data_IF_501244894485
#
_entry.id   IF_501244894485
#
_cell.length_a   1.000
_cell.length_b   1.000
_cell.length_c   1.000
_cell.angle_alpha   90.00
_cell.angle_beta   90.00
_cell.angle_gamma   90.00
#
_symmetry.space_group_name_H-M   'P 1'
#
loop_
_entity.id
_entity.type
_entity.pdbx_description
1 polymer ?
#
# COMPACT_ATOMS: atom_id res chain seq x y z
N UNK A 1 4.67 -16.61 -43.06
CA UNK A 1 4.18 -15.66 -43.01
C UNK A 1 3.80 -14.73 -41.72
N UNK A 2 4.44 -14.38 -40.66
CA UNK A 2 4.29 -13.41 -39.45
C UNK A 2 4.52 -12.11 -39.42
N UNK A 3 4.05 -11.35 -39.71
CA UNK A 3 3.86 -10.45 -39.31
C UNK A 3 2.13 -9.37 -39.84
N UNK A 4 1.14 -9.94 -39.18
CA UNK A 4 0.30 -8.94 -39.44
C UNK A 4 -0.18 -8.65 -38.13
N UNK A 5 0.37 -8.50 -37.74
CA UNK A 5 0.10 -7.38 -36.27
C UNK A 5 1.45 -6.03 -35.94
N UNK A 6 1.01 -4.91 -36.15
CA UNK A 6 1.69 -3.70 -35.41
C UNK A 6 1.94 -3.76 -33.86
N UNK A 7 2.92 -4.90 -33.34
CA UNK A 7 3.46 -4.62 -31.88
C UNK A 7 4.14 -3.57 -31.21
N UNK A 8 3.67 -2.25 -31.84
CA UNK A 8 4.24 -1.52 -31.01
C UNK A 8 4.18 -0.93 -29.86
N UNK A 9 3.17 -2.12 -29.04
CA UNK A 9 2.72 -1.58 -27.77
C UNK A 9 3.73 -2.16 -26.78
N UNK A 10 4.33 -1.14 -25.95
CA UNK A 10 5.79 -1.14 -25.27
C UNK A 10 5.30 -1.91 -23.84
N UNK A 11 3.79 -2.73 -23.68
CA UNK A 11 3.99 -2.64 -22.32
C UNK A 11 2.34 -3.84 -22.72
N UNK A 12 2.80 -5.09 -22.87
CA UNK A 12 2.19 -6.55 -23.14
C UNK A 12 1.82 -6.77 -21.68
N UNK A 13 0.29 -6.43 -21.71
CA UNK A 13 -0.49 -7.82 -20.55
C UNK A 13 -0.72 -8.67 -21.13
N UNK A 14 -0.60 -10.08 -20.38
CA UNK A 14 -0.97 -11.29 -20.73
C UNK A 14 -1.72 -11.69 -19.35
N UNK A 15 -3.13 -11.91 -19.36
CA UNK A 15 -3.83 -12.79 -18.75
C UNK A 15 -3.62 -13.95 -18.48
N UNK A 16 -3.18 -14.26 -17.16
CA UNK A 16 -2.74 -16.11 -17.18
C UNK A 16 -3.98 -16.95 -16.35
N UNK A 17 -4.72 -15.67 -16.09
CA UNK A 17 -6.34 -16.54 -15.25
C UNK A 17 -7.12 -15.00 -14.63
N UNK A 18 -8.37 -15.88 -15.31
CA UNK A 18 -10.05 -14.62 -15.06
C UNK A 18 -10.45 -15.45 -13.76
N UNK A 19 -10.94 -15.02 -12.53
CA UNK A 19 -12.10 -15.80 -12.06
C UNK A 19 -12.92 -14.48 -11.48
N UNK A 20 -14.29 -14.80 -11.53
CA UNK A 20 -15.43 -14.17 -11.42
C UNK A 20 -16.04 -14.06 -10.17
N UNK A 21 -16.59 -13.60 -9.41
CA UNK A 21 -17.53 -13.45 -8.13
C UNK A 21 -17.03 -14.80 -7.07
N UNK A 22 -15.49 -14.88 -7.04
CA UNK A 22 -14.69 -15.32 -5.77
C UNK A 22 -14.87 -14.41 -4.67
N UNK A 23 -14.53 -14.58 -3.62
CA UNK A 23 -13.90 -14.33 -2.08
C UNK A 23 -12.79 -14.16 -2.01
N UNK A 24 -11.68 -13.22 -2.03
CA UNK A 24 -10.59 -13.72 -2.07
C UNK A 24 -9.59 -14.17 -0.26
N UNK A 25 -10.05 -15.50 -0.23
CA UNK A 25 -9.40 -15.66 0.60
C UNK A 25 -8.25 -16.76 0.63
N UNK A 26 -7.35 -16.99 1.46
CA UNK A 26 -6.64 -18.18 1.01
C UNK A 26 -6.73 -19.95 0.19
N UNK A 27 -7.94 -19.75 0.77
CA UNK A 27 -8.37 -21.42 0.00
C UNK A 27 -8.58 -21.30 -1.76
N UNK A 28 -8.80 -19.86 -1.92
CA UNK A 28 -9.46 -19.67 -3.27
C UNK A 28 -7.87 -18.84 -3.50
N UNK A 29 -7.13 -18.10 -2.92
CA UNK A 29 -5.99 -17.81 -4.11
C UNK A 29 -4.98 -18.75 -4.26
N UNK A 30 -4.87 -19.37 -3.15
CA UNK A 30 -4.35 -21.21 -3.29
C UNK A 30 -4.48 -21.58 -4.58
N UNK A 31 -6.03 -21.90 -4.75
CA UNK A 31 -6.65 -22.83 -5.67
C UNK A 31 -6.10 -21.84 -7.29
N UNK A 32 -5.66 -20.78 -7.65
CA UNK A 32 -5.38 -19.90 -8.34
C UNK A 32 -3.97 -20.17 -8.79
N UNK A 33 -3.19 -19.89 -7.62
CA UNK A 33 -1.95 -19.88 -7.49
C UNK A 33 -1.38 -21.20 -8.11
N UNK A 34 -2.27 -22.49 -7.52
CA UNK A 34 -1.53 -24.05 -7.77
C UNK A 34 -1.88 -24.37 -9.11
N UNK A 35 -2.78 -23.50 -10.22
CA UNK A 35 -3.15 -24.02 -11.31
C UNK A 35 -1.88 -23.40 -12.59
N UNK A 36 -1.41 -21.98 -11.95
CA UNK A 36 -0.45 -21.51 -12.19
C UNK A 36 0.60 -22.02 -12.10
N UNK A 37 1.29 -23.18 -13.41
CA UNK A 37 2.70 -24.07 -13.45
C UNK A 37 3.92 -23.02 -13.64
N UNK A 38 4.81 -23.69 -13.35
CA UNK A 38 6.11 -22.97 -13.57
C UNK A 38 6.27 -21.32 -12.93
N UNK A 39 5.46 -21.27 -12.35
CA UNK A 39 5.72 -19.42 -11.99
C UNK A 39 7.13 -19.25 -11.31
N UNK A 40 7.30 -20.28 -10.91
CA UNK A 40 8.93 -20.85 -9.99
C UNK A 40 10.32 -20.62 -10.83
N UNK A 41 9.64 -20.57 -12.27
CA UNK A 41 10.79 -20.67 -13.51
C UNK A 41 11.05 -19.37 -14.21
N UNK A 42 10.54 -18.36 -13.65
CA UNK A 42 10.05 -16.82 -14.12
C UNK A 42 10.35 -16.10 -12.83
N UNK A 43 11.49 -14.92 -13.00
CA UNK A 43 11.51 -14.41 -12.00
C UNK A 43 10.17 -13.05 -12.14
N UNK A 44 9.77 -12.65 -10.81
CA UNK A 44 8.56 -11.86 -11.00
C UNK A 44 8.59 -11.30 -9.60
N UNK A 45 7.70 -10.42 -9.72
CA UNK A 45 7.28 -9.31 -8.74
C UNK A 45 6.18 -9.42 -8.58
N UNK A 46 5.36 -9.53 -7.42
CA UNK A 46 3.59 -9.65 -6.88
C UNK A 46 3.34 -8.30 -6.85
N UNK A 47 2.76 -7.90 -7.03
CA UNK A 47 2.17 -6.12 -7.28
C UNK A 47 0.37 -6.32 -6.97
N UNK A 48 0.38 -6.34 -5.60
CA UNK A 48 -1.20 -6.31 -5.11
C UNK A 48 -1.46 -5.50 -4.02
N UNK A 49 -2.55 -5.19 -3.90
CA UNK A 49 -3.21 -4.19 -2.64
C UNK A 49 -2.70 -5.18 -1.21
N UNK A 50 -2.48 -4.84 -0.32
CA UNK A 50 -2.14 -5.00 1.05
C UNK A 50 -2.64 -5.89 1.50
N UNK A 51 -3.88 -6.22 1.04
CA UNK A 51 -4.93 -7.37 2.08
C UNK A 51 -4.46 -8.57 0.87
N UNK A 52 -4.53 -8.69 0.20
CA UNK A 52 -3.97 -9.80 -0.87
C UNK A 52 -2.71 -9.95 -0.45
N UNK A 53 -1.48 -9.40 -0.50
CA UNK A 53 -0.40 -9.55 -0.28
C UNK A 53 -0.45 -10.20 1.29
N UNK A 54 -0.94 -9.82 2.07
CA UNK A 54 -1.32 -10.53 3.39
C UNK A 54 -1.86 -11.54 3.36
N UNK A 55 -2.72 -11.66 2.37
CA UNK A 55 -3.28 -13.58 2.11
C UNK A 55 -2.14 -14.40 1.64
N UNK A 56 -1.69 -13.51 0.61
CA UNK A 56 -0.43 -14.52 -0.20
C UNK A 56 1.13 -15.14 0.77
N UNK A 57 1.09 -14.06 1.50
CA UNK A 57 2.06 -14.21 2.89
C UNK A 57 1.40 -15.04 4.06
N UNK A 58 0.29 -15.13 4.32
CA UNK A 58 -0.17 -16.10 5.33
C UNK A 58 -0.31 -15.48 6.65
N UNK A 59 -0.38 -13.93 6.58
CA UNK A 59 -1.02 -13.68 7.52
C UNK A 59 -2.30 -12.63 7.30
N UNK A 60 -2.21 -12.52 9.26
CA UNK A 60 -4.17 -11.56 8.92
C UNK A 60 -4.24 -10.02 8.87
N UNK A 61 -4.99 -10.09 8.78
CA UNK A 61 -5.79 -8.33 7.63
C UNK A 61 -5.02 -7.33 8.56
N UNK A 62 -5.04 -6.05 7.85
CA UNK A 62 -4.39 -4.89 8.41
C UNK A 62 -4.65 -4.27 10.05
N UNK A 63 -5.55 -4.81 10.42
CA UNK A 63 -6.64 -4.95 11.62
C UNK A 63 -5.91 -5.04 13.01
N UNK A 64 -4.79 -6.27 12.67
CA UNK A 64 -4.02 -7.30 13.71
C UNK A 64 -2.88 -6.97 14.47
N UNK A 65 -2.85 -6.87 15.23
CA UNK A 65 -1.64 -6.68 15.94
C UNK A 65 -0.38 -6.32 15.36
N UNK A 66 0.50 -7.54 14.43
CA UNK A 66 1.00 -6.95 13.54
C UNK A 66 1.07 -7.02 12.36
N UNK A 67 0.11 -5.80 11.92
CA UNK A 67 -0.25 -5.67 10.66
C UNK A 67 0.60 -5.55 9.41
N UNK A 68 1.58 -5.12 9.52
CA UNK A 68 2.65 -5.24 8.24
C UNK A 68 3.31 -6.28 7.51
N UNK A 69 2.83 -6.88 6.71
CA UNK A 69 3.11 -7.72 5.34
C UNK A 69 5.32 -7.75 5.57
N UNK A 70 5.60 -6.70 5.96
CA UNK A 70 6.93 -6.58 5.78
C UNK A 70 7.94 -6.62 6.79
N UNK A 71 7.52 -6.68 7.62
CA UNK A 71 7.70 -6.62 9.36
C UNK A 71 7.55 -7.12 10.81
N UNK A 72 7.84 -7.01 11.37
CA UNK A 72 7.25 -8.12 12.25
C UNK A 72 6.46 -7.30 13.31
N UNK A 73 6.31 -5.74 12.93
CA UNK A 73 6.12 -4.63 14.05
C UNK A 73 4.83 -4.94 14.53
N UNK A 74 4.37 -4.48 16.06
CA UNK A 74 3.42 -4.48 17.03
C UNK A 74 2.73 -3.08 16.88
N UNK A 75 3.62 -2.11 16.81
CA UNK A 75 3.66 -0.66 16.98
C UNK A 75 3.64 -0.23 15.60
N UNK A 76 2.55 0.47 15.03
CA UNK A 76 3.46 1.23 14.06
C UNK A 76 3.47 2.85 14.07
N UNK A 77 3.74 3.07 15.20
CA UNK A 77 4.18 4.66 15.23
C UNK A 77 5.87 4.29 15.44
N UNK A 78 6.02 2.84 15.67
CA UNK A 78 7.68 3.16 15.82
C UNK A 78 8.12 2.90 14.30
N UNK A 79 8.06 4.52 13.89
CA UNK A 79 9.22 4.58 12.57
C UNK A 79 10.66 5.22 12.32
N UNK A 80 11.12 4.94 13.52
CA UNK A 80 12.22 5.37 13.93
C UNK A 80 13.52 4.12 14.49
N UNK A 81 12.62 3.00 14.84
CA UNK A 81 13.29 2.05 15.42
C UNK A 81 13.58 0.69 14.41
N UNK A 82 14.43 0.18 14.60
CA UNK A 82 14.59 -0.92 13.56
C UNK A 82 13.42 -2.03 14.17
N UNK A 83 12.90 -2.84 12.90
CA UNK A 83 11.89 -3.64 13.45
C UNK A 83 12.55 -5.08 12.55
N UNK A 84 12.73 -6.11 13.20
CA UNK A 84 12.48 -7.89 12.22
C UNK A 84 12.13 -7.89 10.53
N UNK A 85 12.18 -7.61 9.58
CA UNK A 85 11.91 -8.21 8.44
C UNK A 85 11.07 -9.62 8.62
N UNK A 86 9.88 -9.45 8.18
CA UNK A 86 9.25 -10.76 7.69
C UNK A 86 10.05 -11.48 6.45
N UNK A 87 10.43 -12.45 6.57
CA UNK A 87 10.77 -13.52 5.44
C UNK A 87 9.92 -14.81 5.30
N UNK A 88 10.18 -15.42 4.44
CA UNK A 88 9.25 -16.74 4.32
C UNK A 88 9.48 -17.79 5.14
N UNK A 89 10.75 -17.80 5.71
CA UNK A 89 11.36 -18.76 6.68
C UNK A 89 10.52 -18.49 8.45
N UNK A 90 10.45 -17.37 8.19
CA UNK A 90 10.27 -16.67 9.42
C UNK A 90 8.53 -16.55 9.56
N UNK A 91 7.99 -16.72 9.06
CA UNK A 91 6.75 -16.58 8.63
C UNK A 91 5.98 -18.17 8.57
N UNK A 92 6.55 -19.27 8.06
CA UNK A 92 6.66 -20.45 7.66
C UNK A 92 6.69 -21.15 9.50
N UNK A 93 7.88 -20.59 10.00
CA UNK A 93 8.11 -20.93 10.76
C UNK A 93 6.55 -20.40 12.61
N UNK A 94 6.46 -19.39 12.52
CA UNK A 94 5.57 -18.34 13.13
C UNK A 94 3.82 -19.44 12.89
N UNK A 95 3.73 -19.48 11.26
CA UNK A 95 2.26 -20.25 11.14
C UNK A 95 2.62 -21.69 11.60
N UNK A 96 3.45 -22.13 11.35
CA UNK A 96 3.67 -23.68 11.87
C UNK A 96 3.30 -23.83 13.51
N UNK A 97 4.05 -22.83 14.33
CA UNK A 97 4.01 -22.85 15.62
C UNK A 97 2.65 -22.31 15.93
N UNK A 98 1.66 -21.54 15.77
CA UNK A 98 0.13 -21.04 15.45
C UNK A 98 -0.65 -22.44 15.28
N UNK A 99 -0.11 -23.25 14.18
CA UNK A 99 -0.43 -24.61 13.76
C UNK A 99 -0.57 -25.52 15.26
N UNK A 100 0.55 -25.42 15.49
CA UNK A 100 1.04 -26.72 16.85
C UNK A 100 0.06 -26.19 17.64
N UNK A 101 -0.30 -24.83 18.36
CA UNK A 101 -0.44 -24.15 19.86
C UNK A 101 -2.09 -24.29 19.46
N UNK A 102 -2.75 -25.33 18.26
CA UNK A 102 -4.45 -25.45 18.19
C UNK A 102 -5.21 -24.27 17.34
N UNK A 103 -4.62 -23.21 16.70
CA UNK A 103 -4.94 -22.77 15.51
C UNK A 103 -5.96 -21.68 16.05
N UNK A 104 -5.94 -20.92 17.07
CA UNK A 104 -6.53 -20.20 17.83
C UNK A 104 -6.22 -18.52 17.50
N UNK A 105 -7.36 -17.79 16.93
CA UNK A 105 -7.05 -16.89 16.21
C UNK A 105 -6.71 -15.73 17.42
N UNK A 106 -7.56 -15.86 18.32
CA UNK A 106 -6.97 -15.04 19.46
C UNK A 106 -6.07 -14.85 19.63
N UNK A 107 -5.40 -16.03 19.72
CA UNK A 107 -3.57 -15.94 20.44
C UNK A 107 -2.78 -15.79 18.97
N UNK A 108 -3.32 -15.58 18.02
CA UNK A 108 -2.54 -15.35 16.76
C UNK A 108 -1.63 -14.38 16.82
N UNK A 109 -1.68 -13.22 17.86
CA UNK A 109 -0.60 -12.08 18.15
C UNK A 109 0.71 -12.69 18.54
N UNK A 110 0.42 -13.42 19.46
CA UNK A 110 1.96 -14.29 19.87
C UNK A 110 2.56 -15.07 18.63
N UNK A 111 2.04 -14.87 17.56
CA UNK A 111 2.71 -15.65 16.69
C UNK A 111 3.05 -14.74 15.01
N UNK A 112 3.50 -13.51 15.68
CA UNK A 112 3.78 -12.22 14.86
C UNK A 112 2.32 -12.92 13.34
N UNK A 113 1.09 -13.20 13.85
CA UNK A 113 0.07 -12.88 13.31
C UNK A 113 -0.40 -13.46 11.68
N UNK A 114 0.92 -14.66 12.18
CA UNK A 114 1.14 -15.77 11.01
C UNK A 114 0.15 -17.48 11.17
N UNK A 115 -0.81 -16.72 10.22
CA UNK A 115 -2.30 -17.79 10.41
C UNK A 115 -1.85 -18.88 9.67
N UNK A 116 -1.33 -18.80 8.22
CA UNK A 116 -1.26 -19.72 6.95
C UNK A 116 -0.12 -20.19 6.41
N UNK A 117 0.69 -20.73 6.11
CA UNK A 117 1.98 -21.29 5.06
C UNK A 117 1.68 -20.10 3.88
N UNK A 118 2.73 -19.54 3.52
CA UNK A 118 3.34 -18.54 2.44
C UNK A 118 2.83 -19.69 1.28
N UNK A 119 1.92 -18.89 0.21
CA UNK A 119 1.06 -19.17 -0.87
C UNK A 119 2.79 -19.48 -1.83
N UNK A 120 3.72 -18.67 -1.22
CA UNK A 120 4.74 -18.31 -2.76
C UNK A 120 6.05 -19.53 -1.79
N UNK A 121 6.25 -19.96 -2.68
CA UNK A 121 7.58 -20.90 -2.72
C UNK A 121 8.51 -20.24 -2.79
N UNK A 122 9.98 -20.50 -2.31
CA UNK A 122 11.19 -19.95 -2.01
C UNK A 122 12.23 -20.00 -1.05
N UNK A 123 13.18 -19.30 -0.93
CA UNK A 123 14.13 -19.61 -0.14
C UNK A 123 13.59 -19.62 1.53
N UNK A 124 14.24 -19.56 2.76
CA UNK A 124 13.37 -18.92 4.10
C UNK A 124 14.57 -17.53 4.42
N UNK A 125 15.09 -17.66 3.71
CA UNK A 125 15.62 -16.64 3.88
C UNK A 125 15.54 -14.60 2.99
N UNK A 126 14.27 -15.30 2.21
CA UNK A 126 13.90 -13.92 1.39
C UNK A 126 12.78 -13.27 1.78
N UNK A 127 13.11 -12.52 2.20
CA UNK A 127 12.42 -10.88 2.37
C UNK A 127 11.25 -10.50 1.72
N UNK A 128 10.15 -10.38 2.70
CA UNK A 128 8.53 -10.24 2.17
C UNK A 128 8.91 -9.35 0.74
N UNK A 129 9.36 -8.41 1.46
CA UNK A 129 9.91 -7.30 0.51
C UNK A 129 10.57 -6.80 -0.72
N UNK A 130 10.89 -8.43 -0.73
CA UNK A 130 12.03 -8.31 -2.03
C UNK A 130 11.24 -9.25 -3.44
N UNK A 131 9.85 -9.93 -2.65
CA UNK A 131 8.98 -10.44 -3.21
C UNK A 131 7.51 -9.48 -3.98
N UNK A 132 6.96 -9.01 -2.64
CA UNK A 132 5.89 -8.31 -2.76
C UNK A 132 6.13 -6.74 -2.61
N UNK A 133 5.80 -5.94 -3.98
CA UNK A 133 6.12 -4.46 -4.04
C UNK A 133 5.33 -3.79 -3.19
N UNK A 134 5.63 -2.70 -2.61
CA UNK A 134 4.93 -1.73 -2.10
C UNK A 134 3.76 -1.15 -2.82
N UNK A 135 2.54 -1.62 -3.06
CA UNK A 135 1.45 -0.95 -3.77
C UNK A 135 0.96 0.14 -4.00
N UNK A 136 1.80 1.18 -4.73
CA UNK A 136 2.14 3.01 -5.12
C UNK A 136 0.36 3.25 -4.67
N UNK A 137 -0.28 2.58 -5.48
CA UNK A 137 -1.86 3.17 -5.75
C UNK A 137 -2.60 3.35 -4.47
N UNK A 138 -2.11 2.55 -3.68
CA UNK A 138 -3.36 1.62 -2.13
C UNK A 138 -2.32 2.49 -1.37
N UNK A 139 -1.21 2.96 -1.05
CA UNK A 139 -0.57 3.96 -0.58
C UNK A 139 -0.91 5.21 -0.82
N UNK A 140 -1.36 5.46 -2.21
CA UNK A 140 -1.87 7.05 -2.29
C UNK A 140 -3.04 7.14 -1.73
N UNK A 141 -3.83 5.93 -2.05
CA UNK A 141 -5.59 6.11 -1.87
C UNK A 141 -5.67 5.95 -0.18
N UNK A 142 -5.23 5.15 0.78
CA UNK A 142 -5.16 4.85 1.98
C UNK A 142 -5.08 6.18 2.77
N UNK A 143 -3.20 6.91 2.34
CA UNK A 143 -2.96 8.19 2.80
C UNK A 143 -3.86 9.15 2.77
N UNK A 144 -3.99 9.61 1.48
CA UNK A 144 -5.05 10.47 1.22
C UNK A 144 -6.42 10.39 1.93
N UNK A 145 -6.91 9.15 1.95
CA UNK A 145 -8.32 9.23 2.81
C UNK A 145 -8.28 9.21 4.32
N UNK A 146 -7.16 8.56 4.93
CA UNK A 146 -6.62 8.96 5.87
C UNK A 146 -7.00 10.91 6.78
N UNK A 147 -5.53 11.40 5.63
CA UNK A 147 -5.97 12.63 6.13
C UNK A 147 -6.95 13.30 5.43
N UNK A 148 -7.78 12.85 4.85
CA UNK A 148 -9.09 13.55 4.94
C UNK A 148 -10.08 13.50 5.71
N UNK A 149 -10.03 12.07 6.44
CA UNK A 149 -10.75 11.37 7.65
C UNK A 149 -10.83 12.66 8.55
N UNK A 150 -9.50 12.43 9.02
CA UNK A 150 -8.88 13.17 9.84
C UNK A 150 -9.81 15.35 10.00
N UNK A 151 -9.44 15.24 8.87
CA UNK A 151 -9.88 16.98 8.28
C UNK A 151 -11.11 17.25 8.41
N UNK A 152 -11.73 15.93 7.92
CA UNK A 152 -13.23 16.54 8.03
C UNK A 152 -14.11 16.16 9.70
N UNK A 153 -13.33 15.38 10.21
CA UNK A 153 -13.76 15.27 11.67
C UNK A 153 -13.49 16.14 12.23
N UNK A 154 -12.36 17.29 12.17
CA UNK A 154 -11.85 18.97 12.54
C UNK A 154 -12.90 19.77 11.64
N UNK A 155 -13.14 19.57 10.49
CA UNK A 155 -13.88 20.69 9.50
C UNK A 155 -14.78 20.04 8.51
N UNK A 156 -15.99 19.62 9.21
CA UNK A 156 -16.64 18.86 7.76
C UNK A 156 -17.30 19.80 6.60
N UNK A 157 -17.12 20.97 6.27
CA UNK A 157 -17.16 22.37 5.81
C UNK A 157 -15.97 21.44 4.54
N UNK A 158 -14.82 20.86 4.80
CA UNK A 158 -13.79 20.14 4.02
C UNK A 158 -14.15 19.55 2.80
N UNK A 159 -15.55 19.07 3.06
CA UNK A 159 -16.35 18.73 2.08
C UNK A 159 -17.07 19.41 0.64
N UNK A 160 -17.03 20.85 0.84
CA UNK A 160 -17.10 21.63 -0.29
C UNK A 160 -15.81 22.07 -1.27
N UNK A 161 -14.66 21.36 -0.63
CA UNK A 161 -13.56 21.86 -1.11
C UNK A 161 -13.45 20.28 -2.23
N UNK A 162 -14.18 19.25 -1.89
CA UNK A 162 -14.11 18.03 -2.87
C UNK A 162 -14.76 18.44 -3.74
N UNK A 163 -16.58 18.46 -3.68
CA UNK A 163 -16.91 19.59 -4.87
C UNK A 163 -16.27 20.26 -5.60
N UNK A 164 -15.96 21.75 -5.41
CA UNK A 164 -14.69 22.36 -6.14
C UNK A 164 -14.12 22.13 -7.00
N UNK A 165 -13.42 20.89 -6.46
CA UNK A 165 -12.67 20.53 -7.34
C UNK A 165 -12.70 18.48 -7.97
N UNK A 166 -14.26 18.89 -8.33
CA UNK A 166 -14.85 17.74 -8.62
C UNK A 166 -14.25 16.42 -8.42
N UNK A 167 -14.14 16.53 -7.38
CA UNK A 167 -13.87 14.77 -6.87
C UNK A 167 -15.53 14.46 -6.05
N UNK A 168 -15.37 13.31 -6.15
CA UNK A 168 -16.91 12.50 -5.52
C UNK A 168 -16.09 11.14 -4.60
N UNK A 169 -16.33 11.00 -3.49
CA UNK A 169 -16.30 9.42 -3.23
C UNK A 169 -16.61 8.70 -3.40
N UNK A 170 -16.58 7.21 -4.00
CA UNK A 170 -17.27 5.73 -4.54
C UNK A 170 -18.14 5.77 -3.97
N UNK A 171 -18.67 5.70 -2.40
CA UNK A 171 -19.51 5.31 -1.67
C UNK A 171 -20.03 6.52 -1.06
N UNK A 172 -21.57 7.36 -0.83
CA UNK A 172 -22.09 8.13 0.23
C UNK A 172 -21.64 8.10 1.40
N UNK A 173 -21.42 9.43 1.38
CA UNK A 173 -20.86 9.69 3.44
C UNK A 173 -19.22 9.11 3.37
N UNK A 174 -19.20 8.15 3.06
CA UNK A 174 -17.89 7.23 4.44
C UNK A 174 -17.01 6.78 3.05
N UNK A 175 -16.93 6.61 1.54
CA UNK A 175 -16.49 6.27 0.38
C UNK A 175 -14.75 6.33 0.72
N UNK A 176 -14.32 4.93 -0.50
CA UNK A 176 -13.09 5.60 -0.88
C UNK A 176 -12.79 6.63 -2.41
N UNK A 177 -11.64 7.02 -2.25
CA UNK A 177 -11.04 7.90 -3.44
C UNK A 177 -10.16 6.96 -4.38
N UNK A 178 -10.67 7.19 -5.65
CA UNK A 178 -10.19 6.51 -6.94
C UNK A 178 -8.64 7.34 -6.99
N UNK A 179 -7.76 6.51 -7.75
CA UNK A 179 -6.22 7.18 -7.59
C UNK A 179 -5.69 8.31 -8.19
N UNK A 180 -6.71 9.00 -9.73
CA UNK A 180 -6.94 9.95 -10.26
C UNK A 180 -7.49 10.94 -9.72
N UNK A 181 -8.99 10.86 -8.41
CA UNK A 181 -9.23 11.98 -7.50
C UNK A 181 -8.31 11.89 -6.57
N UNK A 182 -7.71 10.91 -5.72
CA UNK A 182 -6.23 11.46 -4.89
C UNK A 182 -5.60 12.39 -5.67
N UNK A 183 -5.12 12.10 -6.76
CA UNK A 183 -3.86 13.30 -7.40
C UNK A 183 -4.45 14.77 -7.73
N UNK A 184 -5.71 14.53 -8.03
CA UNK A 184 -6.75 15.73 -8.39
C UNK A 184 -6.63 16.65 -6.78
N UNK A 185 -7.01 15.75 -5.40
CA UNK A 185 -6.68 16.60 -4.23
C UNK A 185 -5.66 16.87 -3.88
N UNK A 186 -4.46 16.22 -4.34
CA UNK A 186 -2.56 16.72 -4.13
C UNK A 186 -2.61 17.82 -4.89
N UNK A 187 -3.05 17.68 -6.43
CA UNK A 187 -2.88 19.12 -7.17
C UNK A 187 -3.40 20.36 -6.70
N UNK A 188 -4.71 20.46 -6.21
CA UNK A 188 -5.32 21.54 -6.00
C UNK A 188 -5.50 21.29 -4.15
N UNK A 189 -4.21 21.56 -3.66
CA UNK A 189 -4.41 21.59 -1.94
C UNK A 189 -4.28 23.02 -1.97
N UNK A 190 -3.93 23.97 -2.78
CA UNK A 190 -4.15 25.73 -2.67
C UNK A 190 -5.33 25.85 -2.42
N UNK A 191 -6.57 25.08 -3.11
CA UNK A 191 -7.97 25.84 -3.11
C UNK A 191 -8.13 25.07 -1.44
N UNK A 192 -7.90 24.32 -0.83
CA UNK A 192 -8.14 24.11 0.29
C UNK A 192 -7.54 24.93 1.66
N UNK A 193 -6.49 25.30 1.11
CA UNK A 193 -5.86 26.23 1.97
C UNK A 193 -6.61 27.84 2.06
N UNK A 194 -6.96 28.03 0.66
CA UNK A 194 -7.66 29.31 0.91
C UNK A 194 -9.57 29.33 1.52
N UNK A 195 -9.57 28.03 1.31
CA UNK A 195 -11.14 28.24 1.77
C UNK A 195 -10.47 27.98 3.93
N UNK A 196 -9.56 26.80 3.62
CA UNK A 196 -9.78 27.11 5.29
C UNK A 196 -9.67 28.61 6.25
N UNK A 197 -8.23 29.62 5.50
CA UNK A 197 -8.10 30.96 5.70
C UNK A 197 -9.83 31.72 5.76
N UNK A 198 -10.14 31.57 5.02
CA UNK A 198 -11.65 32.22 4.56
C UNK A 198 -12.52 31.89 6.12
N UNK A 199 -12.50 30.71 6.31
CA UNK A 199 -13.76 30.40 7.51
C UNK A 199 -12.53 30.22 8.99
N UNK A 200 -11.19 30.76 8.77
CA UNK A 200 -10.60 31.26 10.45
C UNK A 200 -10.23 29.65 10.82
N UNK A 201 -9.88 28.61 9.99
CA UNK A 201 -9.57 27.11 9.80
C UNK A 201 -8.39 26.64 10.53
N UNK A 202 -7.49 27.72 11.21
CA UNK A 202 -6.05 27.19 10.91
C UNK A 202 -5.51 26.13 11.62
N UNK A 203 -6.07 24.76 11.78
CA UNK A 203 -5.85 23.12 12.17
C UNK A 203 -5.36 22.61 11.09
N UNK A 204 -6.58 23.52 9.97
CA UNK A 204 -6.28 23.01 8.59
C UNK A 204 -4.80 22.88 7.80
N UNK A 205 -4.23 24.44 8.45
CA UNK A 205 -2.76 24.51 7.75
C UNK A 205 -1.88 22.91 8.00
N UNK A 206 -1.54 22.62 9.05
CA UNK A 206 -1.07 21.33 9.20
C UNK A 206 -1.31 20.35 8.35
N UNK A 207 -2.51 20.05 7.99
CA UNK A 207 -3.01 19.21 6.72
C UNK A 207 -2.77 19.42 5.24
N UNK A 208 -2.56 20.72 5.42
CA UNK A 208 -2.22 21.19 3.78
C UNK A 208 -0.75 21.01 3.81
N UNK A 209 0.14 21.40 4.59
CA UNK A 209 0.93 21.51 4.14
C UNK A 209 1.61 19.58 4.33
N UNK A 210 0.91 18.84 5.49
CA UNK A 210 1.17 17.01 5.19
C UNK A 210 0.91 16.79 3.75
N UNK A 211 -0.51 17.49 3.11
CA UNK A 211 -0.48 16.73 1.72
C UNK A 211 0.30 17.29 0.43
N UNK A 212 0.82 18.51 0.49
CA UNK A 212 1.84 19.06 -0.27
C UNK A 212 3.13 17.84 0.35
N UNK A 213 3.50 17.77 1.04
CA UNK A 213 5.06 17.00 1.44
C UNK A 213 4.61 15.73 0.73
N UNK A 214 3.48 15.05 1.03
CA UNK A 214 3.11 13.81 0.62
C UNK A 214 2.65 13.90 -1.00
N UNK A 215 2.15 14.91 -1.60
CA UNK A 215 2.33 15.38 -3.36
C UNK A 215 3.81 14.93 -3.89
N UNK A 216 4.77 16.07 -2.86
CA UNK A 216 6.58 15.49 -3.63
C UNK A 216 6.55 14.32 -3.41
N UNK A 217 6.74 13.11 -2.17
CA UNK A 217 6.83 11.75 -2.29
C UNK A 217 6.17 11.30 -3.36
N UNK A 218 4.93 11.48 -3.97
CA UNK A 218 4.41 11.03 -5.30
C UNK A 218 5.02 11.18 -6.27
N UNK A 219 5.40 12.47 -6.69
CA UNK A 219 5.73 12.94 -7.73
C UNK A 219 7.22 12.27 -7.73
N UNK A 220 8.26 12.16 -6.69
CA UNK A 220 9.33 11.96 -6.75
C UNK A 220 9.53 10.02 -7.02
N UNK A 221 8.71 9.38 -6.41
CA UNK A 221 8.92 8.08 -6.75
C UNK A 221 7.40 7.12 -7.20
N UNK A 222 6.33 7.27 -7.14
CA UNK A 222 5.11 6.60 -7.53
C UNK A 222 5.02 6.56 -9.03
N UNK A 223 5.83 7.35 -9.71
CA UNK A 223 5.36 7.46 -11.05
C UNK A 223 6.63 6.39 -11.60
N UNK A 224 7.18 6.59 -13.66
CA UNK A 224 8.01 5.52 -13.62
C UNK A 224 9.01 6.10 -13.39
N UNK A 225 9.34 7.56 -13.19
CA UNK A 225 10.59 8.22 -12.96
C UNK A 225 11.03 8.40 -11.63
N UNK A 226 12.45 7.68 -11.03
CA UNK A 226 12.82 8.04 -9.83
C UNK A 226 13.19 9.16 -9.58
N UNK A 227 13.06 10.39 -8.82
CA UNK A 227 13.59 11.18 -8.25
C UNK A 227 15.16 10.91 -7.57
N UNK A 228 16.37 11.26 -8.12
CA UNK A 228 17.34 11.06 -7.08
C UNK A 228 17.73 11.34 -5.17
N UNK A 229 16.59 12.84 -5.24
CA UNK A 229 15.70 13.26 -3.57
C UNK A 229 14.85 12.53 -2.74
N UNK A 230 14.14 11.22 -3.50
CA UNK A 230 13.00 10.97 -3.19
C UNK A 230 13.46 10.65 -1.38
N UNK A 231 14.12 10.24 -1.44
CA UNK A 231 14.66 10.11 0.24
C UNK A 231 14.43 10.94 1.16
N UNK A 232 14.45 12.25 0.86
CA UNK A 232 14.63 13.67 1.47
C UNK A 232 13.34 13.71 1.32
N UNK A 233 12.39 13.84 0.38
CA UNK A 233 10.72 13.97 0.15
C UNK A 233 9.96 13.18 1.15
N UNK A 234 10.47 12.00 1.81
CA UNK A 234 9.65 10.85 2.39
C UNK A 234 10.18 11.50 3.61
N UNK A 235 11.21 11.82 4.28
CA UNK A 235 11.92 11.92 5.35
C UNK A 235 10.96 13.19 6.16
N UNK A 236 10.80 14.75 5.23
CA UNK A 236 10.43 15.72 5.01
C UNK A 236 8.51 15.21 5.41
N UNK A 237 8.41 14.86 4.45
CA UNK A 237 6.47 13.87 4.99
C UNK A 237 6.66 13.25 6.16
N UNK A 238 7.64 12.50 6.76
CA UNK A 238 8.06 11.74 8.13
C UNK A 238 7.56 12.72 9.04
N UNK A 239 8.89 14.11 9.09
CA UNK A 239 8.69 14.91 10.12
C UNK A 239 7.27 15.75 9.71
N UNK A 240 6.60 16.12 9.17
CA UNK A 240 5.25 16.71 8.61
C UNK A 240 4.32 15.97 9.20
N UNK A 241 4.45 14.34 8.94
CA UNK A 241 3.30 13.47 9.85
C UNK A 241 3.33 13.32 11.27
N UNK A 242 4.61 12.96 11.70
CA UNK A 242 5.10 13.46 13.52
C UNK A 242 4.31 14.39 14.40
N UNK A 243 4.26 15.87 13.23
CA UNK A 243 3.82 16.99 13.99
C UNK A 243 2.02 16.97 13.92
N UNK A 244 1.58 15.64 13.21
CA UNK A 244 0.28 15.58 13.37
C UNK A 244 -0.51 14.64 14.77
N UNK A 245 -1.06 15.02 15.61
CA UNK A 245 -1.88 14.23 16.32
C UNK A 245 -2.71 13.34 15.81
N UNK A 246 -2.44 12.32 14.46
CA UNK A 246 -3.36 10.98 13.91
C UNK A 246 -2.02 9.82 13.81
N UNK A 247 -2.79 8.85 13.72
CA UNK A 247 -2.55 7.59 14.20
C UNK A 247 -1.58 7.48 12.63
N UNK A 248 -0.75 6.60 12.66
CA UNK A 248 -0.08 5.72 11.59
C UNK A 248 -0.59 4.45 11.46
N UNK A 249 -1.27 4.25 9.95
CA UNK A 249 -1.82 3.47 9.45
C UNK A 249 -1.14 2.11 8.61
N UNK A 250 -1.20 1.33 8.42
CA UNK A 250 -0.08 0.38 7.69
C UNK A 250 0.56 0.81 6.51
N UNK A 251 -0.36 1.95 5.83
CA UNK A 251 0.10 2.33 4.79
C UNK A 251 0.99 3.19 4.75
N UNK A 252 0.80 4.37 5.42
CA UNK A 252 1.86 5.26 6.75
C UNK A 252 2.97 4.54 7.11
N UNK A 253 2.93 3.49 7.61
CA UNK A 253 4.38 2.75 7.94
C UNK A 253 4.83 2.20 7.02
N UNK A 254 4.14 1.32 5.88
CA UNK A 254 4.94 0.54 4.70
C UNK A 254 5.63 1.48 3.67
N UNK A 255 4.78 3.11 3.62
CA UNK A 255 5.89 4.97 2.62
C UNK A 255 6.62 4.79 3.93
N UNK A 256 7.00 4.78 5.21
CA UNK A 256 7.98 5.47 5.82
C UNK A 256 8.69 4.28 6.28
N UNK A 257 8.76 3.07 6.32
CA UNK A 257 9.56 2.35 7.07
C UNK A 257 10.48 1.54 5.16
N UNK A 258 9.09 1.21 4.61
CA UNK A 258 9.73 -0.04 3.30
C UNK A 258 9.95 0.46 1.93
N UNK A 259 9.02 1.90 1.80
CA UNK A 259 9.76 2.32 0.34
C UNK A 259 11.08 2.80 0.57
N UNK A 260 11.96 3.24 1.19
CA UNK A 260 13.05 3.45 1.03
C UNK A 260 14.26 2.62 0.66
N UNK A 261 13.62 1.49 1.56
CA UNK A 261 14.46 0.11 1.44
C UNK A 261 14.05 -0.46 0.30
N UNK A 262 12.91 -0.88 -0.52
CA UNK A 262 12.56 -1.23 -1.52
C UNK A 262 13.73 -0.38 -2.94
N UNK A 263 13.07 0.64 -2.68
CA UNK A 263 13.63 2.07 -4.06
C UNK A 263 15.18 1.57 -3.62
N UNK A 264 15.74 1.61 -2.60
CA UNK A 264 17.41 1.82 -2.48
C UNK A 264 17.78 -0.04 -2.91
N UNK A 265 17.42 -0.75 -2.61
CA UNK A 265 17.51 -2.08 -3.41
C UNK A 265 17.42 -2.47 -4.73
N UNK A 266 16.09 -1.55 -5.35
CA UNK A 266 15.83 -2.18 -6.70
C UNK A 266 16.49 -1.35 -7.49
N UNK A 267 16.85 0.30 -7.21
CA UNK A 267 17.06 1.47 -7.63
C UNK A 267 16.28 1.80 -9.11
N UNK A 268 14.70 1.53 -8.44
CA UNK A 268 13.69 2.20 -9.54
C UNK A 268 12.87 2.46 -8.63
N UNK A 269 11.78 3.40 -9.47
CA UNK A 269 10.27 4.10 -9.45
C UNK A 269 9.82 2.75 -8.69
N UNK A 270 8.67 2.93 -8.08
CA UNK A 270 7.22 2.19 -7.96
C UNK A 270 6.70 1.82 -8.89
N UNK A 271 6.44 2.76 -9.84
CA UNK A 271 5.41 2.57 -10.98
C UNK A 271 5.85 1.38 -12.09
N UNK A 272 7.36 1.35 -11.88
CA UNK A 272 7.76 -0.03 -12.54
C UNK A 272 6.82 -1.38 -11.84
N UNK A 273 6.24 -1.50 -10.58
CA UNK A 273 5.73 -2.14 -10.45
C UNK A 273 4.45 -2.22 -9.53
N UNK A 274 3.70 -1.20 -10.43
CA UNK A 274 2.03 -0.78 -9.99
C UNK A 274 1.02 -2.01 -10.60
N UNK A 275 0.39 -1.55 -9.28
CA UNK A 275 -1.18 -2.64 -8.99
C UNK A 275 -2.09 -2.13 -10.54
N UNK A 276 -1.98 -0.95 -11.11
CA UNK A 276 -2.28 0.10 -12.19
C UNK A 276 -2.67 -0.99 -12.67
N UNK A 277 -2.03 -1.44 -13.67
CA UNK A 277 -2.13 -2.57 -14.97
C UNK A 277 -3.82 -3.63 -14.33
N UNK A 278 -3.44 -4.87 -13.02
CA UNK A 278 -4.82 -5.28 -12.86
C UNK A 278 -6.01 -4.06 -12.88
N UNK A 279 -6.08 -2.91 -12.08
CA UNK A 279 -6.63 -2.16 -11.77
C UNK A 279 -7.71 -1.65 -13.25
N UNK A 280 -6.81 -1.80 -14.54
CA UNK A 280 -7.16 -1.33 -15.47
C UNK A 280 -8.05 -2.25 -16.06
N UNK A 281 -7.48 -3.42 -15.54
CA UNK A 281 -8.44 -4.78 -16.45
C UNK A 281 -9.85 -5.31 -15.73
N UNK A 282 -10.24 -4.93 -14.48
CA UNK A 282 -11.30 -4.85 -13.81
C UNK A 282 -12.52 -3.43 -13.99
#
# INVERSE_FOLDING_TARGET
>A
STNSFKDSGIKGTLILALVENIQETDENIRLILSNIKNLDKIKYHICSDVKLINIIVGIQSCSSKHPCPYCETNNLENVDTFTEDRTLGSIRHSASAYKSAGSNKKVAQHYTNCINQPLLTGDDHERILDICAPPELHLLQGIVKHVYDNMYKNWPHVSLWLDKINVKPTNYHHGSFVGNDCLRMLKNVDILQQMAESDDKHIIQKYVHILRCFYDVVKSCFGMTLDPQYDTYINQFKYAYKDMDITITPKVHILLMHVPDFITKHNRSLGWYSEQTLESVH
#
